data_IF_099877894951
#
_entry.id   IF_099877894951
#
_cell.length_a   1.000
_cell.length_b   1.000
_cell.length_c   1.000
_cell.angle_alpha   90.00
_cell.angle_beta   90.00
_cell.angle_gamma   90.00
#
_symmetry.space_group_name_H-M   'P 1'
#
loop_
_entity.id
_entity.type
_entity.pdbx_description
1 polymer ?
#
# COMPACT_ATOMS: atom_id res chain seq x y z
N UNK A 1 -1.93 -12.50 2.70
CA UNK A 1 -1.82 -11.27 3.95
C UNK A 1 -0.35 -10.52 3.02
N UNK A 2 -1.20 -9.22 2.49
CA UNK A 2 -0.23 -8.51 1.73
C UNK A 2 0.97 -7.80 2.63
N UNK A 3 2.36 -7.67 1.82
CA UNK A 3 3.13 -7.30 2.17
C UNK A 3 3.96 -6.87 1.82
N UNK A 4 4.81 -5.50 2.46
CA UNK A 4 5.96 -4.70 0.98
C UNK A 4 7.40 -5.90 1.06
N UNK A 5 7.63 -6.30 0.05
CA UNK A 5 9.07 -6.52 -0.45
C UNK A 5 9.45 -5.78 -0.99
N UNK A 6 11.24 -5.23 -0.46
CA UNK A 6 12.01 -4.53 -1.45
C UNK A 6 12.48 -5.64 -2.53
N UNK A 7 12.54 -5.48 -3.44
CA UNK A 7 13.40 -6.31 -4.76
C UNK A 7 14.79 -5.80 -5.67
N UNK A 8 15.71 -5.65 -5.26
CA UNK A 8 16.45 -4.98 -5.95
C UNK A 8 16.23 -3.56 -5.78
N UNK A 9 15.86 -2.96 -7.23
CA UNK A 9 15.37 -1.32 -6.95
C UNK A 9 13.96 -1.12 -7.15
N UNK A 10 12.92 -1.82 -6.71
CA UNK A 10 12.04 -2.28 -6.70
C UNK A 10 11.14 -2.67 -5.74
N UNK A 11 10.41 -1.88 -5.22
CA UNK A 11 9.25 -2.44 -4.24
C UNK A 11 7.95 -2.93 -4.53
N UNK A 12 7.62 -3.93 -4.18
CA UNK A 12 6.64 -5.20 -4.62
C UNK A 12 5.44 -4.99 -3.53
N UNK A 13 4.82 -4.63 -3.91
CA UNK A 13 3.49 -5.43 -3.04
C UNK A 13 2.65 -6.92 -3.20
N UNK A 14 3.56 -7.61 -2.30
CA UNK A 14 3.19 -9.06 -2.39
C UNK A 14 1.93 -9.27 -1.72
N UNK A 15 1.37 -9.57 -2.82
CA UNK A 15 -0.26 -9.69 -2.67
C UNK A 15 -0.86 -11.43 -2.35
N UNK A 16 -1.61 -11.92 -1.32
CA UNK A 16 -2.10 -13.55 -1.43
C UNK A 16 -2.54 -13.39 -2.76
N UNK A 17 -2.67 -14.35 -3.67
CA UNK A 17 -3.95 -14.74 -4.87
C UNK A 17 -5.49 -14.04 -4.16
N UNK A 18 -6.16 -14.45 -3.28
CA UNK A 18 -7.30 -13.91 -2.55
C UNK A 18 -7.17 -12.20 -2.61
N UNK A 19 -6.01 -11.58 -2.34
CA UNK A 19 -6.03 -10.31 -2.24
C UNK A 19 -5.47 -9.73 -3.55
N UNK A 20 -5.30 -10.58 -4.36
CA UNK A 20 -4.53 -10.20 -6.08
C UNK A 20 -6.07 -10.24 -6.86
N UNK A 21 -7.22 -11.00 -6.37
CA UNK A 21 -8.00 -11.25 -6.97
C UNK A 21 -9.70 -9.50 -6.44
N UNK A 22 -9.61 -9.60 -5.83
CA UNK A 22 -10.13 -8.17 -4.36
C UNK A 22 -9.53 -7.24 -5.18
N UNK A 23 -7.81 -7.12 -5.22
CA UNK A 23 -7.75 -5.96 -5.79
C UNK A 23 -7.56 -5.57 -7.09
N UNK A 24 -8.22 -6.80 -8.11
CA UNK A 24 -8.16 -7.06 -9.21
C UNK A 24 -7.04 -6.36 -9.85
N UNK A 25 -6.02 -6.88 -9.67
CA UNK A 25 -4.70 -6.30 -9.85
C UNK A 25 -3.45 -7.69 -9.23
N UNK A 26 -2.82 -8.05 -10.30
CA UNK A 26 -2.04 -9.57 -9.96
C UNK A 26 -0.81 -9.03 -9.23
N UNK A 27 -0.43 -7.83 -9.22
CA UNK A 27 1.06 -7.54 -8.62
C UNK A 27 0.94 -6.19 -8.92
N UNK A 28 1.81 -5.54 -8.12
CA UNK A 28 1.99 -4.02 -7.92
C UNK A 28 3.54 -3.46 -7.45
N UNK A 29 4.16 -3.09 -8.51
CA UNK A 29 5.71 -2.90 -9.01
C UNK A 29 5.82 -1.84 -8.73
N UNK A 30 6.58 -1.07 -7.84
CA UNK A 30 6.94 0.75 -7.73
C UNK A 30 8.44 0.95 -7.56
N UNK A 31 9.40 1.83 -8.46
CA UNK A 31 10.51 1.78 -7.53
C UNK A 31 10.84 2.32 -6.72
N UNK A 32 11.82 1.59 -6.25
CA UNK A 32 12.48 2.53 -4.59
C UNK A 32 12.86 3.99 -4.83
N UNK A 33 13.36 4.26 -6.08
CA UNK A 33 13.66 5.36 -6.85
C UNK A 33 12.28 6.32 -6.32
N UNK A 34 10.93 6.11 -6.60
CA UNK A 34 9.91 6.59 -6.43
C UNK A 34 9.44 7.30 -5.15
N UNK A 35 9.94 6.63 -3.99
CA UNK A 35 9.80 6.32 -2.81
C UNK A 35 9.96 7.57 -1.84
N UNK A 36 9.40 8.42 -1.80
CA UNK A 36 9.57 9.86 -0.79
C UNK A 36 9.32 9.94 0.58
N UNK A 37 8.59 8.92 0.90
CA UNK A 37 8.06 8.93 2.60
C UNK A 37 7.77 8.09 2.69
N UNK A 38 8.11 7.48 4.09
CA UNK A 38 7.32 6.11 5.02
C UNK A 38 6.49 6.52 6.03
N UNK A 39 5.01 5.80 6.57
CA UNK A 39 4.72 6.65 7.46
C UNK A 39 3.70 5.11 7.75
N UNK A 40 3.68 5.15 9.01
CA UNK A 40 3.16 3.77 9.57
C UNK A 40 1.87 4.99 10.32
N UNK A 41 0.78 4.30 10.11
CA UNK A 41 -0.63 4.97 10.11
C UNK A 41 -1.81 3.75 11.23
N UNK A 42 -1.26 3.71 12.46
CA UNK A 42 -2.44 2.49 13.15
C UNK A 42 -3.57 2.57 12.89
N UNK A 43 -4.21 3.71 12.54
CA UNK A 43 -5.49 4.05 11.80
C UNK A 43 -5.80 3.98 10.65
N UNK A 44 -6.33 2.65 10.16
CA UNK A 44 -6.83 2.23 8.86
C UNK A 44 -7.75 3.21 8.04
N UNK A 45 -8.71 4.01 8.25
CA UNK A 45 -9.34 4.86 7.70
C UNK A 45 -8.84 6.23 7.75
N UNK A 46 -7.70 7.19 8.46
CA UNK A 46 -6.67 7.80 7.88
C UNK A 46 -5.59 7.09 6.86
N UNK A 47 -5.56 6.20 7.24
CA UNK A 47 -4.75 6.05 5.28
C UNK A 47 -5.32 5.63 4.78
N UNK A 48 -6.55 5.66 4.75
CA UNK A 48 -7.45 5.31 3.46
C UNK A 48 -7.52 6.97 3.31
N UNK A 49 -7.06 7.15 1.64
CA UNK A 49 -7.24 8.52 1.56
C UNK A 49 -8.42 8.45 -0.04
N UNK A 50 -8.87 9.83 -0.56
CA UNK A 50 -9.68 9.67 -2.07
C UNK A 50 -11.02 9.12 -1.63
N UNK A 51 -11.17 8.73 -2.90
CA UNK A 51 -12.71 8.28 -2.53
C UNK A 51 -12.81 6.58 -3.40
N UNK A 52 -13.87 6.11 -3.28
CA UNK A 52 -13.41 4.58 -3.24
C UNK A 52 -13.83 4.42 -4.96
N UNK A 53 -12.55 3.80 -5.50
CA UNK A 53 -12.34 3.17 -6.84
C UNK A 53 -12.45 2.14 -7.84
N UNK A 54 -11.91 1.72 -7.63
CA UNK A 54 -11.81 0.15 -8.59
C UNK A 54 -11.25 -0.43 -7.64
N UNK A 55 -11.89 -1.88 -7.59
CA UNK A 55 -11.48 -3.25 -6.65
C UNK A 55 -12.47 -3.60 -6.10
N UNK A 56 -11.97 -4.12 -4.76
CA UNK A 56 -13.31 -4.90 -3.83
C UNK A 56 -13.04 -3.74 -2.41
N UNK A 57 -14.12 -3.07 -2.42
CA UNK A 57 -14.55 -2.45 -1.16
C UNK A 57 -16.11 -2.74 -0.43
N UNK A 58 -15.28 -3.53 0.96
CA UNK A 58 -16.04 -3.95 1.86
C UNK A 58 -16.55 -3.25 3.42
N UNK A 59 -17.11 -2.20 3.41
CA UNK A 59 -17.47 -1.66 4.97
C UNK A 59 -16.78 -2.34 6.02
N UNK A 60 -15.94 -2.02 6.89
CA UNK A 60 -15.78 -2.73 7.99
C UNK A 60 -15.20 -4.10 7.79
N UNK A 61 -15.06 -4.17 6.73
CA UNK A 61 -14.04 -5.91 6.53
C UNK A 61 -12.62 -5.34 6.24
N UNK A 62 -12.64 -5.21 4.56
CA UNK A 62 -11.64 -4.80 3.89
C UNK A 62 -11.84 -3.20 2.71
N UNK A 63 -10.67 -2.85 2.53
CA UNK A 63 -10.41 -2.17 1.19
C UNK A 63 -9.11 -2.44 0.39
N UNK A 64 -9.38 -3.83 -0.77
CA UNK A 64 -8.61 -3.68 -1.61
C UNK A 64 -8.87 -3.05 -3.20
N UNK A 65 -7.55 -2.21 -4.03
CA UNK A 65 -8.01 -1.54 -5.43
C UNK A 65 -7.49 -0.37 -4.94
N UNK A 66 -6.93 0.26 -6.50
CA UNK A 66 -6.91 1.71 -7.19
C UNK A 66 -7.98 2.65 -6.27
N UNK A 67 -7.91 3.94 -5.35
CA UNK A 67 -8.84 4.99 -4.59
C UNK A 67 -8.11 6.31 -5.76
N UNK A 68 -8.78 6.72 -6.71
CA UNK A 68 -8.35 8.33 -7.09
C UNK A 68 -8.37 8.63 -5.81
N UNK A 69 -7.29 9.75 -5.64
CA UNK A 69 -7.32 11.01 -4.99
C UNK A 69 -6.20 12.05 -5.69
N UNK A 70 -7.48 13.12 -5.72
CA UNK A 70 -7.80 14.28 -6.15
C UNK A 70 -6.77 13.84 -8.32
N UNK A 71 -6.07 14.08 -8.55
CA UNK A 71 -5.49 13.55 -9.90
C UNK A 71 -4.42 12.39 -9.85
N UNK A 72 -4.39 11.88 -8.83
CA UNK A 72 -3.71 10.59 -8.59
C UNK A 72 -4.39 9.53 -8.37
N UNK A 73 -3.22 8.35 -8.34
CA UNK A 73 -4.17 7.29 -7.86
C UNK A 73 -3.49 6.84 -6.94
N UNK A 74 -4.09 6.05 -5.36
CA UNK A 74 -3.40 5.76 -4.59
C UNK A 74 -4.02 4.12 -4.78
N UNK A 75 -2.62 3.20 -4.45
CA UNK A 75 -3.21 1.69 -4.04
C UNK A 75 -4.02 1.75 -2.94
N UNK A 76 -4.87 0.77 -1.95
CA UNK A 76 -4.98 0.24 -1.01
C UNK A 76 -5.21 -1.08 -0.81
N UNK A 77 -4.49 -2.02 0.11
CA UNK A 77 -4.62 -2.82 0.45
C UNK A 77 -4.82 -3.15 1.84
N UNK A 78 -5.53 -2.59 2.44
CA UNK A 78 -6.11 -2.43 3.95
C UNK A 78 -6.92 -3.46 4.37
N UNK A 79 -7.13 -4.17 5.14
CA UNK A 79 -7.80 -4.77 6.22
C UNK A 79 -8.11 -4.15 7.41
N UNK A 80 -9.41 -3.92 7.72
CA UNK A 80 -10.35 -3.48 8.55
C UNK A 80 -10.03 -3.90 9.69
N UNK A 81 -11.28 -5.06 9.54
CA UNK A 81 -11.45 -6.59 10.49
C UNK A 81 -10.19 -6.95 11.12
N UNK A 82 -8.85 -6.80 10.61
CA UNK A 82 -8.06 -7.25 11.80
C UNK A 82 -7.47 -5.88 12.50
N UNK A 83 -7.83 -5.24 12.16
CA UNK A 83 -7.33 -3.62 13.03
C UNK A 83 -5.45 -3.58 13.16
N UNK A 84 -5.36 -4.23 12.04
CA UNK A 84 -3.97 -3.78 11.78
C UNK A 84 -3.30 -2.41 11.61
N UNK A 85 -2.35 -2.04 11.83
CA UNK A 85 -1.53 -0.83 11.35
C UNK A 85 -1.25 -1.26 9.86
N UNK A 86 -1.27 0.24 9.34
CA UNK A 86 -1.49 0.36 7.81
C UNK A 86 0.22 1.22 7.16
N UNK A 87 1.27 0.20 6.28
CA UNK A 87 2.20 0.85 6.09
C UNK A 87 1.80 1.95 4.80
N UNK A 88 2.00 3.24 5.02
CA UNK A 88 1.42 4.09 3.72
C UNK A 88 2.64 4.19 3.07
N UNK A 89 3.22 4.35 2.17
CA UNK A 89 4.05 4.46 1.33
C UNK A 89 3.45 5.73 0.42
N UNK A 90 4.42 6.94 0.62
CA UNK A 90 4.17 8.11 -0.07
C UNK A 90 5.17 8.00 -1.65
N UNK A 91 4.75 8.07 -2.88
CA UNK A 91 5.25 7.72 -4.42
C UNK A 91 5.52 9.02 -5.10
N UNK A 92 6.75 9.60 -5.45
CA UNK A 92 6.87 10.42 -6.43
C UNK A 92 7.35 10.61 -7.72
N UNK A 93 6.94 10.78 -8.60
CA UNK A 93 7.71 11.38 -10.17
C UNK A 93 7.07 9.74 -10.69
N UNK A 94 8.41 8.54 -11.18
CA UNK A 94 8.12 7.53 -12.35
C UNK A 94 7.08 6.46 -12.12
N UNK A 95 6.46 6.66 -10.30
CA UNK A 95 5.27 5.51 -10.14
C UNK A 95 3.71 5.93 -10.70
N UNK A 96 3.13 5.05 -11.14
CA UNK A 96 1.47 5.09 -11.48
C UNK A 96 1.00 5.30 -10.37
N UNK A 97 1.29 5.21 -9.17
CA UNK A 97 0.42 5.54 -7.86
C UNK A 97 1.08 6.68 -7.25
N UNK A 98 0.66 7.39 -6.35
CA UNK A 98 0.95 8.15 -5.60
C UNK A 98 1.36 8.05 -3.90
N UNK A 99 0.25 7.28 -3.78
CA UNK A 99 0.46 6.31 -2.55
C UNK A 99 -0.06 4.76 -2.39
N UNK A 100 1.24 4.10 -1.32
CA UNK A 100 0.37 2.75 -1.74
C UNK A 100 0.09 2.51 0.14
N UNK A 101 -1.04 2.09 0.60
CA UNK A 101 -1.63 1.93 1.73
C UNK A 101 -1.81 0.49 2.02
N UNK A 102 -0.87 -0.40 2.65
CA UNK A 102 -0.81 -2.00 2.83
C UNK A 102 -0.90 -2.36 4.17
N UNK A 103 -1.79 -2.80 4.84
CA UNK A 103 -2.01 -3.60 6.31
C UNK A 103 -0.95 -4.41 6.58
N UNK A 104 -0.05 -4.80 7.14
CA UNK A 104 1.08 -4.95 7.85
C UNK A 104 1.14 -5.79 9.36
N UNK A 105 1.62 -6.70 9.79
CA UNK A 105 1.18 -7.08 10.97
C UNK A 105 2.39 -6.68 11.91
N UNK A 106 4.08 -6.12 11.01
CA UNK A 106 4.76 -6.25 11.20
C UNK A 106 5.33 -4.35 10.28
N UNK A 107 4.40 -3.52 10.65
CA UNK A 107 5.26 -1.99 9.97
C UNK A 107 6.40 -1.60 10.07
N UNK A 108 6.74 -1.91 12.04
CA UNK A 108 8.13 -1.13 12.40
C UNK A 108 9.27 -2.28 11.33
N UNK A 109 8.70 -3.76 11.34
CA UNK A 109 10.09 -4.15 10.19
C UNK A 109 9.81 -3.73 8.96
N UNK A 110 8.84 -3.90 8.63
CA UNK A 110 8.45 -3.45 7.06
C UNK A 110 9.00 -2.16 6.58
N UNK A 111 8.80 -1.07 7.83
CA UNK A 111 9.20 0.48 7.26
C UNK A 111 10.98 0.67 7.87
N UNK A 112 11.02 -0.04 7.96
CA UNK A 112 12.43 -0.72 8.35
C UNK A 112 13.67 -1.04 7.63
N UNK A 113 12.83 -2.01 6.97
CA UNK A 113 13.46 -2.38 5.36
C UNK A 113 13.38 -1.67 4.39
N UNK A 114 12.36 -0.76 4.15
CA UNK A 114 11.78 -0.05 3.11
C UNK A 114 13.44 1.58 3.29
N UNK A 115 13.31 1.92 4.83
CA UNK A 115 14.66 2.89 5.36
C UNK A 115 15.55 2.43 4.62
N UNK A 116 16.13 1.34 5.07
CA UNK A 116 17.29 0.67 4.41
C UNK A 116 17.72 0.55 3.54
N UNK A 117 16.41 0.47 2.15
CA UNK A 117 17.03 0.45 0.93
C UNK A 117 16.46 1.77 -0.11
N UNK A 118 16.05 2.84 0.78
CA UNK A 118 15.14 3.79 -0.10
C UNK A 118 16.72 4.89 0.62
N UNK A 119 16.96 4.43 1.65
CA UNK A 119 18.10 5.76 2.12
C UNK A 119 17.23 6.62 3.12
N UNK A 120 15.97 6.79 2.97
CA UNK A 120 15.50 7.84 3.92
C UNK A 120 14.89 7.95 5.25
#
# INVERSE_FOLDING_TARGET
MARLVVEGDDLIVDLSWWEKAAARRREVRVPVSAIHQVSVEPDWWRALRGVRGRGTWIPGVLSYGIRPHAREKDFAAVRVRARQPVVCVDLWGASPYARLAVTDPDPDDTVRAIRTATGV
#
